data_IF_648328815595
#
_entry.id   IF_648328815595
#
_cell.length_a   1.000
_cell.length_b   1.000
_cell.length_c   1.000
_cell.angle_alpha   90.00
_cell.angle_beta   90.00
_cell.angle_gamma   90.00
#
_symmetry.space_group_name_H-M   'P 1'
#
loop_
_entity.id
_entity.type
_entity.pdbx_description
1 polymer ?
#
# COMPACT_ATOMS: atom_id res chain seq x y z
N UNK A 1 34.97 -35.58 14.69
CA UNK A 1 33.90 -34.51 15.37
C UNK A 1 33.55 -33.72 14.30
N UNK A 2 31.72 -33.74 14.12
CA UNK A 2 31.66 -32.65 13.06
C UNK A 2 31.61 -31.52 14.17
N UNK A 3 31.71 -30.20 14.37
CA UNK A 3 31.30 -29.28 14.87
C UNK A 3 30.07 -28.93 13.95
N UNK A 4 29.31 -28.75 15.09
CA UNK A 4 27.60 -28.40 14.69
C UNK A 4 27.61 -26.92 15.24
N UNK A 5 27.70 -26.66 13.45
CA UNK A 5 27.14 -25.17 12.55
C UNK A 5 26.53 -24.87 13.83
N UNK A 6 26.04 -23.84 14.84
CA UNK A 6 25.22 -23.14 15.32
C UNK A 6 24.42 -22.75 14.76
N UNK A 7 23.19 -23.09 14.53
CA UNK A 7 21.91 -22.41 13.42
C UNK A 7 21.81 -20.91 13.93
N UNK A 8 21.80 -20.34 13.07
CA UNK A 8 21.56 -18.67 13.29
C UNK A 8 19.95 -19.03 13.60
N UNK A 9 19.45 -17.97 14.16
CA UNK A 9 17.78 -17.56 14.47
C UNK A 9 17.39 -17.31 13.36
N UNK A 10 17.81 -16.81 11.98
CA UNK A 10 17.84 -16.74 10.63
C UNK A 10 17.35 -18.12 9.90
N UNK A 11 17.87 -19.12 10.69
CA UNK A 11 17.63 -20.19 9.92
C UNK A 11 16.20 -20.74 9.93
N UNK A 12 15.24 -20.31 10.95
CA UNK A 12 13.61 -20.98 11.19
C UNK A 12 13.07 -19.82 10.83
N UNK A 13 13.04 -19.13 9.59
CA UNK A 13 11.96 -17.79 8.88
C UNK A 13 12.11 -19.08 7.93
N UNK A 14 9.98 -19.21 8.07
CA UNK A 14 9.84 -20.35 6.89
C UNK A 14 8.79 -19.39 6.19
N UNK A 15 9.48 -19.11 4.50
CA UNK A 15 8.67 -18.34 3.39
C UNK A 15 7.34 -19.00 3.65
N UNK A 16 7.11 -20.13 3.57
CA UNK A 16 5.64 -20.79 3.46
C UNK A 16 4.55 -20.60 4.36
N UNK A 17 5.05 -19.19 5.16
CA UNK A 17 3.80 -18.70 5.80
C UNK A 17 3.04 -17.55 4.69
N UNK A 18 3.54 -17.07 3.95
CA UNK A 18 3.00 -16.42 2.81
C UNK A 18 2.90 -17.00 1.67
N UNK A 19 3.51 -17.68 0.73
CA UNK A 19 2.93 -18.74 0.03
C UNK A 19 2.55 -19.66 0.00
N UNK A 20 0.88 -19.38 1.03
CA UNK A 20 -0.49 -20.77 1.38
C UNK A 20 -0.91 -20.21 0.10
N UNK A 21 -0.75 -21.49 -0.62
CA UNK A 21 -2.02 -21.62 -1.46
C UNK A 21 -3.40 -22.61 -1.18
N UNK A 22 -4.37 -21.71 -1.15
CA UNK A 22 -5.59 -22.47 -0.59
C UNK A 22 -6.46 -22.77 -2.30
N UNK A 23 -6.97 -24.20 -1.88
CA UNK A 23 -7.61 -24.40 -3.10
C UNK A 23 -9.20 -23.54 -2.86
N UNK A 24 -9.41 -22.70 -3.73
CA UNK A 24 -10.27 -21.94 -2.81
C UNK A 24 -11.81 -22.29 -4.12
N UNK A 25 -12.75 -22.70 -3.47
CA UNK A 25 -14.13 -22.86 -4.20
C UNK A 25 -15.03 -21.11 -4.44
N UNK A 26 -15.14 -20.73 -6.09
CA UNK A 26 -15.47 -19.39 -5.76
C UNK A 26 -16.83 -19.82 -6.36
N UNK A 27 -18.03 -18.82 -5.89
CA UNK A 27 -19.66 -19.05 -6.00
C UNK A 27 -19.34 -18.39 -7.81
N UNK A 28 -18.76 -17.33 -8.12
CA UNK A 28 -18.88 -16.56 -9.18
C UNK A 28 -17.15 -16.14 -9.36
N UNK A 29 -17.03 -16.28 -10.63
CA UNK A 29 -15.83 -16.08 -11.86
C UNK A 29 -16.33 -15.22 -13.11
N UNK A 30 -15.89 -14.05 -12.83
CA UNK A 30 -15.95 -13.40 -14.41
C UNK A 30 -15.05 -13.70 -15.31
N UNK A 31 -15.33 -13.49 -16.78
CA UNK A 31 -14.78 -14.04 -17.87
C UNK A 31 -13.68 -13.09 -18.04
N UNK A 32 -12.61 -13.66 -18.72
CA UNK A 32 -11.05 -13.17 -18.68
C UNK A 32 -11.06 -11.56 -19.34
N UNK A 33 -10.57 -10.67 -19.25
CA UNK A 33 -10.25 -9.66 -19.51
C UNK A 33 -11.09 -8.53 -19.70
N UNK A 34 -11.44 -7.50 -20.23
CA UNK A 34 -12.18 -6.28 -19.67
C UNK A 34 -12.96 -5.73 -20.82
N UNK A 35 -14.43 -6.24 -20.59
CA UNK A 35 -15.36 -5.26 -21.73
C UNK A 35 -16.59 -4.99 -21.08
N UNK A 36 -17.09 -4.51 -21.96
CA UNK A 36 -18.87 -3.19 -21.20
C UNK A 36 -19.36 -5.24 -20.41
N UNK A 37 -19.46 -6.33 -21.15
CA UNK A 37 -20.35 -7.35 -20.65
C UNK A 37 -20.03 -7.38 -19.14
N UNK A 38 -18.86 -7.97 -19.27
CA UNK A 38 -17.85 -8.04 -18.39
C UNK A 38 -18.10 -6.95 -16.27
N UNK A 39 -18.37 -5.77 -17.05
CA UNK A 39 -18.71 -4.74 -16.26
C UNK A 39 -19.82 -4.65 -16.03
N UNK A 40 -20.72 -4.64 -16.92
CA UNK A 40 -22.55 -5.10 -16.24
C UNK A 40 -22.65 -6.34 -15.48
N UNK A 41 -21.73 -7.75 -15.61
CA UNK A 41 -22.36 -8.33 -15.37
C UNK A 41 -21.31 -8.21 -13.28
N UNK A 42 -20.42 -7.54 -13.22
CA UNK A 42 -19.61 -7.10 -12.06
C UNK A 42 -20.94 -6.59 -11.16
N UNK A 43 -21.64 -5.67 -12.10
CA UNK A 43 -22.26 -4.41 -11.20
C UNK A 43 -23.60 -4.80 -10.75
N UNK A 44 -23.64 -6.03 -11.68
CA UNK A 44 -25.15 -7.00 -11.29
C UNK A 44 -25.10 -8.13 -10.44
N UNK A 45 -23.80 -8.36 -10.07
CA UNK A 45 -23.67 -9.56 -8.95
C UNK A 45 -23.34 -8.86 -7.75
N UNK A 46 -22.79 -7.30 -7.46
CA UNK A 46 -22.94 -6.49 -6.45
C UNK A 46 -24.16 -5.68 -5.90
N UNK A 47 -25.17 -5.72 -6.98
CA UNK A 47 -26.59 -4.88 -6.56
C UNK A 47 -25.97 -3.90 -6.71
N UNK A 48 -25.24 -3.24 -7.97
CA UNK A 48 -24.74 -1.83 -7.69
C UNK A 48 -26.08 -0.77 -7.96
N UNK A 49 -26.05 0.48 -7.21
CA UNK A 49 -27.20 1.70 -7.88
C UNK A 49 -26.32 1.90 -8.83
N UNK A 50 -27.29 2.28 -10.00
CA UNK A 50 -27.43 2.35 -11.62
C UNK A 50 -26.33 3.72 -11.61
N UNK A 51 -26.15 4.64 -10.59
CA UNK A 51 -25.26 5.26 -11.07
C UNK A 51 -23.52 5.13 -11.21
N UNK A 52 -23.12 3.81 -10.00
CA UNK A 52 -21.97 3.25 -10.09
C UNK A 52 -21.93 2.00 -11.40
N UNK A 53 -23.06 1.68 -12.31
CA UNK A 53 -22.88 1.77 -13.13
C UNK A 53 -22.38 2.35 -14.49
N UNK A 54 -23.32 3.76 -14.02
CA UNK A 54 -22.75 4.55 -15.57
C UNK A 54 -21.41 5.10 -15.09
N UNK A 55 -20.89 5.25 -13.69
CA UNK A 55 -19.20 5.25 -13.40
C UNK A 55 -18.60 4.47 -14.40
N UNK A 56 -18.71 3.26 -14.01
CA UNK A 56 -17.46 2.07 -14.28
C UNK A 56 -17.73 1.72 -15.62
N UNK A 57 -18.79 1.87 -16.82
CA UNK A 57 -19.22 2.00 -18.11
C UNK A 57 -18.57 3.47 -18.49
N UNK A 58 -18.49 4.63 -18.17
CA UNK A 58 -17.57 5.55 -17.96
C UNK A 58 -16.01 5.66 -18.36
N UNK A 59 -15.60 4.45 -16.77
CA UNK A 59 -14.40 4.35 -16.72
C UNK A 59 -13.69 3.52 -17.25
N UNK A 60 -14.23 2.78 -18.38
CA UNK A 60 -14.29 1.46 -19.00
C UNK A 60 -13.82 2.88 -20.83
N UNK A 61 -14.70 3.40 -21.03
CA UNK A 61 -14.28 4.34 -22.34
C UNK A 61 -13.25 5.43 -22.34
N UNK A 62 -12.87 5.85 -20.73
CA UNK A 62 -11.30 6.06 -20.76
C UNK A 62 -10.28 5.39 -20.80
N UNK A 63 -10.47 4.09 -20.08
CA UNK A 63 -9.67 3.38 -19.95
C UNK A 63 -8.74 3.01 -21.02
N UNK A 64 -10.00 2.40 -22.58
CA UNK A 64 -9.65 2.34 -23.70
C UNK A 64 -9.32 3.10 -24.82
N UNK A 65 -9.43 4.92 -24.20
CA UNK A 65 -8.84 6.05 -24.81
C UNK A 65 -7.73 6.26 -24.27
N UNK A 66 -7.10 6.23 -23.14
CA UNK A 66 -5.55 6.56 -22.42
C UNK A 66 -4.46 5.59 -23.28
N UNK A 67 -3.73 6.11 -23.28
CA UNK A 67 -2.44 5.09 -23.18
C UNK A 67 -1.68 4.96 -22.34
N UNK A 68 -0.85 3.92 -21.90
CA UNK A 68 0.04 3.32 -20.50
C UNK A 68 0.70 5.16 -20.78
N UNK A 69 1.13 5.96 -19.25
CA UNK A 69 1.99 6.70 -18.87
C UNK A 69 3.05 6.91 -19.22
N UNK A 70 3.63 7.48 -19.89
CA UNK A 70 5.39 7.78 -20.17
C UNK A 70 6.23 7.52 -19.30
N UNK A 71 5.97 7.83 -18.17
CA UNK A 71 6.37 7.69 -16.90
C UNK A 71 6.60 5.93 -16.02
N UNK A 72 5.60 5.36 -16.67
CA UNK A 72 5.14 4.02 -15.96
C UNK A 72 6.15 2.75 -16.20
N UNK A 73 6.59 2.32 -15.36
CA UNK A 73 7.25 1.15 -15.99
C UNK A 73 6.82 0.07 -16.97
N UNK A 74 8.15 -0.66 -17.46
CA UNK A 74 7.70 -1.48 -18.27
C UNK A 74 6.34 -2.57 -17.85
N UNK A 75 5.30 -2.55 -18.54
CA UNK A 75 4.74 -3.61 -18.30
C UNK A 75 3.73 -4.57 -19.35
N UNK A 76 4.69 -4.45 -20.09
CA UNK A 76 4.41 -5.20 -21.36
C UNK A 76 3.92 -6.66 -21.51
N UNK A 77 4.44 -7.32 -20.76
CA UNK A 77 4.32 -8.97 -20.11
C UNK A 77 2.87 -9.01 -19.50
N UNK A 78 2.47 -7.95 -19.11
CA UNK A 78 1.10 -7.92 -18.27
C UNK A 78 -0.41 -7.70 -19.65
N UNK A 79 -1.00 -8.72 -19.83
CA UNK A 79 -2.04 -9.30 -20.68
C UNK A 79 -3.08 -9.33 -19.56
N UNK A 80 -3.90 -8.16 -20.27
CA UNK A 80 -5.51 -7.87 -19.28
C UNK A 80 -6.51 -9.02 -20.01
N UNK A 81 -6.46 -9.70 -21.36
CA UNK A 81 -7.23 -10.41 -21.85
C UNK A 81 -6.81 -12.19 -21.31
N UNK A 82 -5.66 -12.05 -19.92
CA UNK A 82 -5.47 -13.05 -19.56
C UNK A 82 -5.58 -12.69 -18.20
N UNK A 83 -6.63 -11.74 -17.45
CA UNK A 83 -6.64 -11.15 -15.75
C UNK A 83 -8.13 -11.58 -15.70
N UNK A 84 -8.34 -12.14 -14.99
CA UNK A 84 -9.83 -12.48 -13.94
C UNK A 84 -9.80 -11.46 -13.20
N UNK A 85 -10.63 -10.52 -13.61
CA UNK A 85 -11.10 -8.75 -12.89
C UNK A 85 -11.98 -8.82 -11.99
N UNK A 86 -12.48 -9.82 -11.81
CA UNK A 86 -13.43 -10.47 -10.59
C UNK A 86 -13.81 -11.90 -10.19
N UNK A 87 -13.34 -12.45 -8.61
CA UNK A 87 -13.81 -13.27 -8.42
C UNK A 87 -14.88 -13.40 -6.87
N UNK A 88 -15.62 -13.80 -6.82
CA UNK A 88 -16.46 -14.44 -6.21
C UNK A 88 -15.92 -15.43 -4.69
N UNK A 89 -15.13 -15.47 -3.85
CA UNK A 89 -15.34 -16.96 -3.12
C UNK A 89 -16.66 -17.48 -2.56
N UNK A 90 -16.58 -18.42 -2.27
CA UNK A 90 -17.91 -19.25 -1.83
C UNK A 90 -18.07 -18.89 -0.29
N UNK A 91 -18.22 -16.93 0.29
CA UNK A 91 -18.63 -17.16 1.39
C UNK A 91 -19.21 -16.02 1.86
N UNK A 92 -20.06 -15.64 2.40
CA UNK A 92 -20.28 -14.42 2.45
C UNK A 92 -19.62 -13.43 3.95
N UNK A 93 -19.69 -12.52 3.91
CA UNK A 93 -19.06 -11.55 4.88
C UNK A 93 -19.62 -12.23 6.66
N UNK A 94 -18.33 -12.46 7.11
CA UNK A 94 -18.84 -12.76 8.83
C UNK A 94 -18.14 -11.84 9.58
N UNK A 95 -18.86 -11.85 10.96
CA UNK A 95 -18.74 -10.78 11.75
C UNK A 95 -17.39 -11.54 12.27
N UNK A 96 -17.61 -13.01 12.54
CA UNK A 96 -16.30 -14.18 13.54
C UNK A 96 -15.72 -14.37 12.62
N UNK A 97 -14.10 -14.65 13.01
CA UNK A 97 -13.79 -15.44 12.37
C UNK A 97 -13.60 -17.08 12.49
N UNK A 98 -14.19 -17.37 13.80
CA UNK A 98 -14.61 -18.85 13.46
C UNK A 98 -15.85 -19.16 12.86
N UNK A 99 -16.45 -18.35 12.10
CA UNK A 99 -17.48 -18.57 11.08
C UNK A 99 -16.94 -18.29 9.64
N UNK A 100 -15.66 -18.12 9.26
CA UNK A 100 -15.21 -18.48 7.89
C UNK A 100 -14.52 -19.58 7.63
N UNK A 101 -15.28 -20.12 6.57
CA UNK A 101 -14.39 -21.23 5.64
C UNK A 101 -12.63 -21.66 6.49
N UNK A 102 -12.63 -22.87 6.57
CA UNK A 102 -11.20 -23.47 7.69
C UNK A 102 -9.94 -22.79 6.60
N UNK A 103 -9.63 -23.21 5.79
CA UNK A 103 -9.15 -23.22 4.68
C UNK A 103 -8.26 -21.02 4.68
N UNK A 104 -9.72 -20.26 4.82
CA UNK A 104 -9.55 -18.78 5.00
C UNK A 104 -9.37 -18.27 5.94
N UNK A 105 -9.73 -19.29 7.20
CA UNK A 105 -9.30 -18.82 8.37
C UNK A 105 -7.74 -19.09 8.87
N UNK A 106 -7.25 -20.25 8.74
CA UNK A 106 -6.14 -20.82 8.87
C UNK A 106 -5.07 -20.08 7.48
N UNK A 107 -5.10 -19.15 6.62
CA UNK A 107 -4.51 -18.13 5.73
C UNK A 107 -4.41 -16.86 6.88
N UNK A 108 -5.62 -16.55 7.46
CA UNK A 108 -5.49 -15.47 8.13
C UNK A 108 -4.94 -15.40 9.32
N UNK A 109 -5.50 -16.84 10.24
CA UNK A 109 -3.95 -16.73 11.46
C UNK A 109 -2.89 -17.49 11.41
N UNK A 110 -2.41 -17.60 10.03
CA UNK A 110 -0.87 -17.52 9.48
C UNK A 110 -0.25 -16.48 9.59
N UNK A 111 -1.37 -15.36 9.32
CA UNK A 111 -0.65 -13.89 8.91
C UNK A 111 -0.33 -13.26 10.07
N UNK A 112 -1.39 -14.06 11.36
CA UNK A 112 -1.63 -12.94 12.53
C UNK A 112 -2.81 -12.37 12.67
N UNK A 113 -3.25 -11.60 11.93
CA UNK A 113 -4.32 -11.19 11.33
C UNK A 113 -5.44 -10.90 12.95
N UNK A 114 -5.69 -12.36 13.30
CA UNK A 114 -6.88 -12.58 14.07
C UNK A 114 -6.36 -12.10 15.60
N UNK A 115 -4.53 -12.30 15.95
CA UNK A 115 -4.16 -12.07 16.67
C UNK A 115 -3.86 -10.57 17.18
N UNK A 116 -3.69 -10.12 16.04
CA UNK A 116 -3.22 -8.47 15.90
C UNK A 116 -4.88 -7.58 16.56
N UNK A 117 -5.68 -7.94 15.83
CA UNK A 117 -7.60 -7.77 15.89
C UNK A 117 -7.55 -7.83 17.39
N UNK A 118 -7.29 -8.66 18.41
CA UNK A 118 -7.58 -9.03 19.98
C UNK A 118 -6.37 -8.09 20.63
N UNK A 119 -5.24 -7.56 20.33
CA UNK A 119 -4.27 -6.81 21.05
C UNK A 119 -4.26 -5.31 20.60
N UNK A 120 -4.16 -5.16 19.67
CA UNK A 120 -3.82 -3.37 19.17
C UNK A 120 -4.83 -2.61 18.28
N UNK A 121 -5.80 -3.84 17.79
CA UNK A 121 -6.76 -2.99 16.89
C UNK A 121 -8.42 -2.55 17.13
N UNK A 122 -8.56 -1.26 16.47
CA UNK A 122 -9.96 -0.89 16.88
C UNK A 122 -11.17 -1.40 16.03
N UNK A 123 -10.30 -2.19 14.90
CA UNK A 123 -11.03 -2.68 13.59
C UNK A 123 -10.50 -3.14 12.71
N UNK A 124 -10.96 -4.29 12.28
CA UNK A 124 -10.42 -5.29 11.28
C UNK A 124 -11.62 -5.37 10.11
N UNK A 125 -11.15 -5.33 8.75
CA UNK A 125 -11.21 -5.77 7.26
C UNK A 125 -10.28 -6.54 6.82
N UNK A 126 -11.09 -8.05 6.14
CA UNK A 126 -10.42 -8.90 5.56
C UNK A 126 -11.18 -9.39 4.20
N UNK A 127 -9.75 -8.93 3.38
CA UNK A 127 -10.21 -9.14 2.10
C UNK A 127 -9.73 -10.44 1.58
N UNK A 128 -10.71 -11.63 1.05
CA UNK A 128 -9.83 -12.31 0.34
C UNK A 128 -10.36 -12.54 -1.16
N UNK A 129 -9.87 -12.53 -2.42
CA UNK A 129 -9.84 -12.25 -3.78
C UNK A 129 -10.77 -10.89 -4.08
N UNK A 130 -11.62 -10.85 -4.47
CA UNK A 130 -12.24 -9.32 -4.86
C UNK A 130 -13.38 -9.58 -3.69
N UNK A 131 -13.36 -10.22 -2.48
CA UNK A 131 -14.76 -9.72 -1.90
C UNK A 131 -14.28 -10.17 -0.23
N UNK A 132 -14.64 -9.05 0.77
CA UNK A 132 -14.42 -8.86 2.40
C UNK A 132 -15.22 -9.98 2.40
N UNK A 133 -14.34 -10.53 3.29
CA UNK A 133 -15.41 -11.75 3.47
C UNK A 133 -15.19 -11.88 5.53
N UNK A 134 -14.01 -10.97 5.83
CA UNK A 134 -14.56 -10.51 7.65
C UNK A 134 -14.34 -9.39 7.58
N UNK A 135 -15.37 -8.81 8.58
CA UNK A 135 -15.44 -6.98 8.71
C UNK A 135 -15.94 -7.32 10.87
N UNK A 136 -15.23 -6.68 11.55
CA UNK A 136 -15.64 -6.31 12.65
C UNK A 136 -14.90 -4.97 13.06
N UNK A 137 -15.58 -3.63 13.63
CA UNK A 137 -15.06 -2.52 14.68
C UNK A 137 -15.50 -2.79 16.07
N UNK A 138 -14.97 -2.47 16.91
CA UNK A 138 -15.33 -2.20 18.51
C UNK A 138 -16.32 -1.74 18.55
N UNK A 139 -17.39 -1.78 19.30
CA UNK A 139 -18.54 -1.54 19.84
C UNK A 139 -18.53 -0.05 20.59
N UNK A 140 -17.37 0.77 21.05
CA UNK A 140 -17.10 1.70 21.42
C UNK A 140 -17.09 2.94 20.44
N UNK A 141 -16.76 2.50 19.13
CA UNK A 141 -15.91 3.20 18.02
C UNK A 141 -17.70 3.79 17.29
N UNK A 142 -18.24 2.67 17.21
CA UNK A 142 -19.22 2.62 16.92
C UNK A 142 -20.49 3.54 17.09
N UNK A 143 -20.42 3.46 18.74
CA UNK A 143 -21.35 4.75 19.49
C UNK A 143 -21.21 5.95 20.18
N UNK A 144 -19.25 5.99 19.11
CA UNK A 144 -18.98 7.46 18.85
C UNK A 144 -19.56 8.04 17.49
N UNK A 145 -20.19 7.21 16.86
CA UNK A 145 -20.77 7.83 15.73
C UNK A 145 -19.61 7.52 14.35
N UNK A 146 -18.20 6.61 14.38
CA UNK A 146 -17.20 6.04 13.88
C UNK A 146 -18.26 5.27 12.63
N UNK A 147 -17.82 5.13 11.49
CA UNK A 147 -18.33 4.54 10.32
C UNK A 147 -17.15 3.78 9.81
N UNK A 148 -17.10 2.33 9.56
CA UNK A 148 -15.72 1.28 9.02
C UNK A 148 -16.67 0.34 8.52
N UNK A 149 -17.04 0.30 7.10
CA UNK A 149 -17.95 -0.79 6.94
C UNK A 149 -16.59 -1.07 5.19
N UNK A 150 -16.95 -2.08 5.14
CA UNK A 150 -16.47 -2.48 3.28
C UNK A 150 -17.49 -1.42 2.58
N UNK A 151 -16.28 -1.59 1.31
CA UNK A 151 -16.98 -0.23 -0.05
C UNK A 151 -18.18 -0.41 -0.36
N UNK A 152 -18.43 -1.69 -0.67
CA UNK A 152 -19.89 -1.92 -1.26
C UNK A 152 -21.14 -2.09 0.18
N UNK A 153 -20.68 -2.25 1.16
CA UNK A 153 -21.91 -1.83 2.08
C UNK A 153 -22.07 0.13 2.19
N UNK A 154 -20.85 0.47 1.70
CA UNK A 154 -20.84 1.56 1.62
C UNK A 154 -21.59 2.16 1.00
N UNK A 155 -21.20 1.89 -0.33
CA UNK A 155 -22.56 2.76 -1.68
C UNK A 155 -23.73 2.19 -1.34
N UNK A 156 -24.27 1.27 -1.18
CA UNK A 156 -25.63 1.36 -0.70
C UNK A 156 -25.99 1.82 0.73
N UNK A 157 -25.73 1.47 1.45
CA UNK A 157 -25.96 2.14 3.24
C UNK A 157 -25.60 3.13 2.95
N UNK A 158 -24.93 3.94 2.83
CA UNK A 158 -24.12 5.63 3.01
C UNK A 158 -24.07 6.56 1.78
N UNK A 159 -25.05 6.04 1.00
CA UNK A 159 -24.68 6.79 -0.36
C UNK A 159 -24.77 8.28 -0.31
N UNK A 160 -25.23 8.54 0.12
CA UNK A 160 -25.49 10.25 0.14
C UNK A 160 -23.70 11.29 0.98
N UNK A 161 -23.01 10.19 2.05
CA UNK A 161 -21.76 10.20 2.42
C UNK A 161 -20.71 9.91 1.06
N UNK A 162 -21.07 9.08 0.67
CA UNK A 162 -19.51 8.07 -0.27
C UNK A 162 -19.79 9.07 -1.84
N UNK A 163 -20.99 9.47 -2.14
CA UNK A 163 -21.01 10.11 -3.65
C UNK A 163 -20.32 11.15 -3.51
N UNK A 164 -20.45 12.52 -2.52
CA UNK A 164 -19.73 13.95 -2.98
C UNK A 164 -17.73 13.41 -3.04
N UNK A 165 -17.84 12.28 -2.45
CA UNK A 165 -16.27 12.46 -2.62
C UNK A 165 -15.95 11.08 -3.19
N UNK A 166 -16.32 10.25 -3.87
CA UNK A 166 -16.03 9.02 -4.40
C UNK A 166 -15.28 9.17 -5.99
N UNK A 167 -14.19 9.27 -6.48
CA UNK A 167 -13.92 9.61 -7.63
C UNK A 167 -13.27 11.61 -7.61
N UNK A 168 -13.29 12.27 -6.40
CA UNK A 168 -13.02 13.29 -6.69
C UNK A 168 -11.54 13.50 -6.30
N UNK A 169 -10.40 13.19 -5.55
CA UNK A 169 -8.97 12.99 -5.79
C UNK A 169 -8.52 12.59 -6.91
N UNK A 170 -8.94 10.69 -7.20
CA UNK A 170 -8.40 10.01 -8.35
C UNK A 170 -9.49 9.93 -9.42
N UNK A 171 -10.10 10.43 -10.83
CA UNK A 171 -10.65 10.66 -11.12
C UNK A 171 -9.83 9.65 -12.13
N UNK A 172 -10.92 8.93 -13.49
CA UNK A 172 -10.73 7.83 -13.89
C UNK A 172 -9.46 8.58 -15.11
N UNK A 173 -9.91 9.75 -15.22
CA UNK A 173 -8.81 10.77 -16.53
C UNK A 173 -7.96 10.61 -15.61
N UNK A 174 -7.41 10.51 -14.44
CA UNK A 174 -6.04 10.71 -13.65
C UNK A 174 -4.81 10.03 -14.53
N UNK A 175 -5.04 8.90 -14.90
CA UNK A 175 -4.38 7.85 -15.93
C UNK A 175 -4.68 6.67 -16.20
N UNK A 176 -4.52 5.53 -17.00
CA UNK A 176 -4.62 4.50 -17.24
C UNK A 176 -5.24 3.22 -16.34
N UNK A 177 -4.34 3.43 -15.32
CA UNK A 177 -4.35 2.56 -14.21
C UNK A 177 -5.49 2.92 -13.60
N UNK A 178 -6.35 4.45 -13.59
CA UNK A 178 -7.13 4.87 -12.49
C UNK A 178 -8.28 4.68 -13.14
N UNK A 179 -8.73 4.89 -14.39
CA UNK A 179 -9.60 4.18 -14.98
C UNK A 179 -9.82 2.96 -15.04
N UNK A 180 -8.60 1.95 -15.21
CA UNK A 180 -9.13 0.42 -14.65
C UNK A 180 -9.95 0.06 -13.84
N UNK A 181 -9.17 0.77 -12.32
CA UNK A 181 -9.54 0.51 -11.07
C UNK A 181 -11.02 0.95 -11.34
N UNK A 182 -11.78 2.29 -11.54
CA UNK A 182 -12.93 2.54 -11.93
C UNK A 182 -13.59 1.54 -12.45
N UNK A 183 -13.19 1.25 -13.57
CA UNK A 183 -14.27 0.04 -14.35
C UNK A 183 -14.33 -1.08 -13.17
N UNK A 184 -13.68 -1.95 -12.99
CA UNK A 184 -13.78 -3.00 -12.11
C UNK A 184 -13.60 -2.80 -10.62
N UNK A 185 -13.47 -2.25 -10.20
CA UNK A 185 -12.94 -1.83 -8.32
C UNK A 185 -13.96 -3.28 -7.78
N UNK A 186 -13.15 -3.90 -6.92
CA UNK A 186 -13.96 -4.97 -5.68
C UNK A 186 -13.32 -4.54 -4.15
N UNK A 187 -14.22 -4.89 -3.39
CA UNK A 187 -13.90 -4.71 -2.10
C UNK A 187 -13.27 -3.41 -1.71
N UNK A 188 -12.61 -3.17 -0.45
CA UNK A 188 -11.73 -2.05 0.26
C UNK A 188 -12.53 -1.71 1.29
N UNK A 189 -12.63 -0.56 2.01
CA UNK A 189 -12.59 0.01 2.65
C UNK A 189 -13.55 1.51 2.90
N UNK A 190 -14.28 1.99 3.90
CA UNK A 190 -14.87 2.94 3.94
C UNK A 190 -14.84 3.06 5.43
N UNK A 191 -14.17 4.52 5.65
CA UNK A 191 -13.77 4.79 7.00
C UNK A 191 -14.20 6.34 7.36
N UNK A 192 -15.20 6.69 8.33
CA UNK A 192 -15.73 8.07 8.58
C UNK A 192 -15.29 8.19 10.25
N UNK A 193 -14.83 9.40 10.17
CA UNK A 193 -14.95 9.38 11.48
C UNK A 193 -15.56 10.50 11.56
N UNK A 194 -16.30 11.09 12.43
CA UNK A 194 -16.93 12.25 13.24
C UNK A 194 -16.14 13.30 13.72
N UNK A 195 -16.11 14.31 13.36
CA UNK A 195 -15.97 15.99 14.07
C UNK A 195 -15.13 15.32 15.79
N UNK A 196 -13.85 16.10 15.97
CA UNK A 196 -13.56 15.43 17.15
C UNK A 196 -13.77 14.61 18.03
N UNK A 197 -13.52 13.52 17.00
CA UNK A 197 -13.51 12.05 17.88
C UNK A 197 -12.20 11.68 17.55
N UNK A 198 -11.44 10.93 18.45
CA UNK A 198 -10.11 10.30 18.59
C UNK A 198 -9.70 9.23 18.75
N UNK A 199 -9.72 8.68 17.42
CA UNK A 199 -9.44 7.04 17.25
C UNK A 199 -8.00 6.41 17.96
N UNK A 200 -8.16 5.63 19.26
CA UNK A 200 -6.66 5.57 20.01
C UNK A 200 -6.27 4.39 19.05
N UNK A 201 -6.95 3.52 18.58
CA UNK A 201 -6.28 2.18 18.27
C UNK A 201 -6.30 2.07 16.84
N UNK A 202 -5.66 1.93 15.53
CA UNK A 202 -5.56 2.04 14.58
C UNK A 202 -6.78 0.78 13.97
N UNK A 203 -7.18 1.10 13.05
CA UNK A 203 -8.12 0.23 11.84
C UNK A 203 -6.78 0.19 10.90
N UNK A 204 -7.87 -1.15 10.69
CA UNK A 204 -6.88 -2.05 10.10
C UNK A 204 -7.86 -2.68 8.65
N UNK A 205 -7.05 -2.50 7.10
CA UNK A 205 -7.91 -3.88 6.14
C UNK A 205 -6.75 -4.29 5.73
N UNK A 206 -7.09 -5.42 5.85
CA UNK A 206 -5.76 -6.73 5.30
C UNK A 206 -6.02 -7.39 4.02
N UNK A 207 -5.08 -7.26 2.96
CA UNK A 207 -6.46 -7.95 1.17
C UNK A 207 -4.97 -8.90 0.99
N UNK A 208 -5.73 -10.35 0.57
CA UNK A 208 -5.04 -11.36 0.47
C UNK A 208 -5.21 -11.79 -1.04
N UNK A 209 -4.85 -11.67 -2.16
CA UNK A 209 -5.02 -12.16 -3.26
C UNK A 209 -4.76 -13.20 -3.58
N UNK A 210 -5.67 -14.46 -3.46
CA UNK A 210 -5.20 -15.91 -3.50
C UNK A 210 -5.10 -16.57 -4.97
N UNK A 211 -6.25 -16.12 -5.88
CA UNK A 211 -6.32 -16.92 -6.73
C UNK A 211 -5.26 -16.45 -8.08
N UNK A 212 -4.61 -17.40 -8.65
CA UNK A 212 -3.61 -17.37 -9.93
C UNK A 212 -3.98 -16.67 -11.13
N UNK A 213 -3.52 -15.18 -11.90
CA UNK A 213 -3.80 -14.91 -12.90
C UNK A 213 -5.51 -14.06 -12.91
N UNK A 214 -5.40 -13.82 -11.26
CA UNK A 214 -6.66 -12.45 -10.75
C UNK A 214 -5.61 -11.36 -10.59
N UNK A 215 -6.73 -10.26 -10.56
CA UNK A 215 -6.03 -9.02 -9.97
C UNK A 215 -7.49 -8.36 -9.18
N UNK A 216 -6.80 -7.63 -8.37
CA UNK A 216 -7.26 -7.37 -7.46
C UNK A 216 -7.31 -5.63 -7.41
N UNK A 217 -8.70 -4.78 -6.85
CA UNK A 217 -8.84 -3.41 -7.43
C UNK A 217 -10.03 -2.95 -5.96
N UNK A 218 -9.36 -3.08 -4.76
CA UNK A 218 -9.77 -2.19 -3.61
C UNK A 218 -10.07 -1.12 -3.56
N UNK A 219 -11.09 -0.25 -3.22
CA UNK A 219 -11.36 0.98 -2.97
C UNK A 219 -11.21 1.21 -1.66
N UNK A 220 -10.42 2.30 -1.20
CA UNK A 220 -10.51 3.05 -0.35
C UNK A 220 -10.89 4.43 0.01
N UNK A 221 -11.67 4.80 0.86
CA UNK A 221 -12.31 5.94 1.07
C UNK A 221 -12.08 6.14 2.33
N UNK A 222 -11.66 7.42 2.77
CA UNK A 222 -11.34 7.45 4.48
C UNK A 222 -11.58 9.09 4.73
N UNK A 223 -12.37 9.62 5.32
CA UNK A 223 -12.99 10.68 5.43
C UNK A 223 -12.61 11.25 7.16
N UNK A 224 -11.86 11.93 7.62
CA UNK A 224 -11.51 12.59 9.09
C UNK A 224 -12.00 13.86 8.94
N UNK A 225 -13.27 13.92 9.94
CA UNK A 225 -13.65 15.54 9.83
C UNK A 225 -12.89 16.27 11.01
N UNK A 226 -13.63 17.75 11.20
CA UNK A 226 -12.82 18.75 11.68
C UNK A 226 -12.62 18.43 13.25
N UNK A 227 -10.94 18.41 13.13
CA UNK A 227 -10.18 18.21 14.86
C UNK A 227 -10.39 16.72 15.29
N UNK A 228 -10.44 15.53 14.45
CA UNK A 228 -10.59 14.34 14.30
C UNK A 228 -9.20 13.75 13.98
N UNK A 229 -8.99 12.59 14.65
CA UNK A 229 -7.88 11.66 14.59
C UNK A 229 -7.99 10.62 14.14
N UNK A 230 -7.29 9.48 13.41
CA UNK A 230 -7.27 8.08 13.22
C UNK A 230 -6.25 7.86 12.61
N UNK A 231 -5.75 6.33 12.95
CA UNK A 231 -4.72 5.60 11.96
C UNK A 231 -5.54 4.67 11.47
N UNK A 232 -4.78 4.08 9.94
CA UNK A 232 -5.41 3.54 9.24
C UNK A 232 -4.10 2.37 8.76
N UNK A 233 -4.17 1.06 8.79
CA UNK A 233 -3.16 0.32 8.45
C UNK A 233 -3.74 -0.78 7.47
N UNK A 234 -2.87 -0.60 6.63
CA UNK A 234 -3.00 -1.59 4.79
C UNK A 234 -2.22 -2.62 4.88
N UNK A 235 -2.89 -3.86 5.19
CA UNK A 235 -1.40 -4.85 4.86
C UNK A 235 -2.11 -5.55 3.27
N UNK A 236 -0.95 -6.27 2.37
CA UNK A 236 -1.07 -6.87 1.43
C UNK A 236 -0.66 -8.01 1.12
N UNK A 237 -0.89 -8.78 0.58
CA UNK A 237 -0.11 -10.12 0.31
C UNK A 237 -0.66 -11.02 -1.05
N UNK A 238 0.06 -12.00 -1.28
CA UNK A 238 -0.58 -12.72 -2.57
C UNK A 238 0.76 -14.03 -2.60
N UNK A 239 -0.15 -15.05 -2.53
CA UNK A 239 1.06 -16.25 -2.99
C UNK A 239 1.56 -16.04 -4.06
N UNK A 240 2.84 -16.91 -4.35
CA UNK A 240 3.44 -16.98 -5.65
C UNK A 240 3.12 -18.53 -6.48
N UNK A 241 2.91 -17.52 -7.48
CA UNK A 241 2.16 -18.03 -8.64
C UNK A 241 2.94 -17.96 -10.16
N UNK A 242 2.78 -19.22 -11.21
CA UNK A 242 3.98 -18.62 -12.30
C UNK A 242 2.99 -17.78 -13.42
N UNK A 243 2.17 -17.28 -13.36
CA UNK A 243 1.78 -16.40 -14.33
C UNK A 243 1.18 -14.81 -13.15
N UNK A 244 1.15 -14.29 -14.45
CA UNK A 244 1.41 -12.66 -13.99
C UNK A 244 -0.15 -12.24 -13.07
N UNK A 245 -0.27 -11.69 -11.94
CA UNK A 245 -1.58 -11.08 -10.69
C UNK A 245 -1.23 -9.20 -10.98
N UNK A 246 -2.37 -9.21 -11.20
CA UNK A 246 -2.58 -7.47 -10.78
C UNK A 246 -2.70 -7.35 -9.58
N UNK A 247 -2.44 -5.83 -9.15
CA UNK A 247 -2.83 -4.98 -7.53
C UNK A 247 -3.50 -3.55 -8.77
N UNK A 248 -4.49 -2.98 -8.84
CA UNK A 248 -4.58 -1.90 -9.24
C UNK A 248 -5.53 -1.12 -8.30
N UNK A 249 -5.46 -1.23 -7.00
CA UNK A 249 -6.18 -0.19 -6.14
C UNK A 249 -6.51 1.08 -6.19
N UNK A 250 -7.52 1.80 -5.65
CA UNK A 250 -7.30 2.92 -4.97
C UNK A 250 -7.80 3.81 -3.84
N UNK A 251 -6.77 4.37 -2.75
CA UNK A 251 -7.03 5.54 -2.26
C UNK A 251 -7.42 6.57 -2.04
N UNK A 252 -8.51 6.99 -2.02
CA UNK A 252 -8.86 8.66 -1.33
C UNK A 252 -8.84 8.96 -0.26
N UNK A 253 -7.90 10.05 0.67
CA UNK A 253 -8.02 10.33 1.52
C UNK A 253 -8.59 12.11 1.76
N UNK A 254 -9.31 12.11 2.59
CA UNK A 254 -9.89 13.69 3.17
C UNK A 254 -9.34 13.86 4.66
N UNK A 255 -8.56 14.41 4.84
CA UNK A 255 -8.32 15.29 6.22
C UNK A 255 -8.92 16.56 6.64
N UNK A 256 -9.78 16.60 7.01
CA UNK A 256 -10.63 17.78 7.42
C UNK A 256 -9.53 18.93 7.94
N UNK A 257 -10.21 20.39 8.41
CA UNK A 257 -9.56 21.46 9.19
C UNK A 257 -9.40 21.11 10.32
N UNK A 258 -7.30 21.09 11.11
CA UNK A 258 -7.73 20.30 12.29
C UNK A 258 -7.17 18.97 12.53
N UNK A 259 -7.11 18.40 11.56
CA UNK A 259 -7.56 16.84 11.98
C UNK A 259 -6.04 15.91 11.32
N UNK A 260 -6.17 15.28 11.49
CA UNK A 260 -4.72 14.30 11.87
C UNK A 260 -4.80 12.79 11.21
N UNK A 261 -4.51 12.37 10.03
CA UNK A 261 -4.67 10.83 9.75
C UNK A 261 -3.36 10.43 9.19
N UNK A 262 -2.82 9.49 9.96
CA UNK A 262 -1.83 8.33 9.41
C UNK A 262 -2.13 6.80 8.98
N UNK A 263 -1.50 7.23 7.44
CA UNK A 263 -1.92 6.09 6.75
C UNK A 263 -0.37 5.21 6.54
N UNK A 264 -0.60 3.84 7.38
CA UNK A 264 0.68 2.70 7.27
C UNK A 264 0.36 2.01 6.42
N UNK A 265 1.51 1.39 5.33
CA UNK A 265 0.86 0.43 3.92
C UNK A 265 2.28 -0.77 4.43
N UNK A 266 1.80 -1.81 4.26
CA UNK A 266 3.39 -3.04 4.31
C UNK A 266 2.41 -4.10 3.09
N UNK A 267 3.05 -4.09 1.94
CA UNK A 267 3.02 -4.60 0.82
C UNK A 267 4.35 -5.71 0.59
N UNK A 268 3.27 -6.70 1.25
CA UNK A 268 3.88 -8.34 0.72
C UNK A 268 3.94 -8.89 -0.40
N UNK A 269 3.49 -8.24 -1.79
CA UNK A 269 3.25 -9.15 -2.63
C UNK A 269 4.33 -10.04 -3.11
N UNK A 270 3.76 -11.36 -3.92
CA UNK A 270 4.59 -11.76 -4.53
C UNK A 270 5.45 -11.80 -6.12
N UNK A 271 6.77 -11.79 -6.43
CA UNK A 271 7.51 -11.49 -7.70
C UNK A 271 6.54 -11.79 -8.69
N UNK A 272 5.61 -12.09 -9.02
CA UNK A 272 4.93 -12.55 -9.77
C UNK A 272 3.44 -11.10 -10.40
N UNK A 273 3.56 -10.37 -9.26
CA UNK A 273 2.61 -9.13 -9.12
C UNK A 273 3.00 -7.91 -9.61
N UNK A 274 2.45 -7.64 -10.54
CA UNK A 274 2.39 -6.28 -10.96
C UNK A 274 0.99 -5.11 -9.87
N UNK A 275 1.97 -4.32 -9.20
CA UNK A 275 1.49 -3.65 -8.43
C UNK A 275 1.28 -1.86 -8.92
N UNK A 276 0.20 -1.67 -9.53
CA UNK A 276 -0.20 -0.56 -10.08
C UNK A 276 -0.54 0.58 -9.21
N UNK A 277 -1.01 0.82 -8.02
CA UNK A 277 -2.10 1.14 -6.79
C UNK A 277 -1.78 2.90 -7.26
N UNK A 278 -2.96 3.40 -6.73
CA UNK A 278 -3.01 5.04 -7.02
C UNK A 278 -3.41 5.48 -5.26
N UNK A 279 -2.93 6.45 -4.73
CA UNK A 279 -2.94 6.91 -3.42
C UNK A 279 -2.94 8.00 -3.37
N UNK A 280 -4.20 9.20 -3.10
CA UNK A 280 -4.32 10.49 -2.76
C UNK A 280 -5.30 11.19 -2.31
N UNK A 281 -4.11 12.01 -1.23
CA UNK A 281 -4.73 12.73 -0.43
C UNK A 281 -5.12 14.04 0.00
N UNK A 282 -5.98 14.88 0.04
CA UNK A 282 -6.24 16.34 0.87
C UNK A 282 -6.24 16.94 1.73
N UNK A 283 -5.19 18.26 2.48
CA UNK A 283 -5.22 18.08 3.69
C UNK A 283 -5.91 19.31 4.35
N UNK A 284 -7.08 19.88 4.62
CA UNK A 284 -7.30 21.37 4.74
C UNK A 284 -6.54 21.88 5.89
N UNK A 285 -7.16 22.96 6.19
CA UNK A 285 -6.09 24.11 7.08
C UNK A 285 -6.29 23.21 8.77
N UNK A 286 -4.69 23.31 8.85
CA UNK A 286 -4.24 23.26 10.12
C UNK A 286 -4.19 21.21 10.50
N UNK A 287 -4.59 20.72 9.22
CA UNK A 287 -4.51 19.31 9.39
C UNK A 287 -3.07 18.73 8.96
N UNK A 288 -3.18 17.19 8.85
CA UNK A 288 -2.23 16.54 9.09
C UNK A 288 -2.18 15.49 8.29
N UNK A 289 -1.45 14.57 7.42
CA UNK A 289 -0.95 13.60 6.55
C UNK A 289 0.24 13.26 6.91
N UNK A 290 -0.13 11.83 7.39
CA UNK A 290 1.48 11.26 7.83
C UNK A 290 1.09 9.50 6.92
N UNK A 291 2.25 9.27 6.13
CA UNK A 291 2.54 8.37 5.28
C UNK A 291 3.42 7.29 5.61
N UNK A 292 3.66 6.26 5.96
CA UNK A 292 4.26 4.98 6.34
C UNK A 292 4.00 4.23 5.10
N UNK A 293 5.13 3.61 4.90
CA UNK A 293 5.08 3.03 3.30
C UNK A 293 6.32 1.79 3.37
N UNK A 294 5.86 0.31 3.67
CA UNK A 294 6.90 -0.47 3.37
C UNK A 294 6.32 -1.31 1.79
N UNK A 295 7.34 -1.38 1.24
CA UNK A 295 7.01 -2.21 0.00
C UNK A 295 8.10 -3.00 -0.54
N UNK A 296 8.00 -4.41 -0.32
CA UNK A 296 8.30 -5.50 -0.57
C UNK A 296 7.64 -6.79 -1.37
N UNK A 297 8.51 -7.27 -2.15
CA UNK A 297 7.89 -8.45 -3.18
C UNK A 297 7.83 -7.65 -4.95
N UNK A 298 6.51 -8.03 -4.97
CA UNK A 298 6.34 -7.63 -6.63
C UNK A 298 7.30 -7.77 -7.88
N UNK A 299 6.75 -7.98 -8.95
CA UNK A 299 7.70 -7.96 -10.16
C UNK A 299 7.90 -6.13 -10.32
N UNK A 300 6.86 -5.94 -10.69
CA UNK A 300 6.86 -4.26 -10.64
C UNK A 300 5.76 -3.74 -10.03
N UNK A 301 6.47 -2.57 -9.03
CA UNK A 301 5.24 -1.67 -8.09
C UNK A 301 5.46 -0.41 -9.09
N UNK A 302 4.20 0.66 -9.06
CA UNK A 302 4.33 1.84 -10.01
C UNK A 302 3.37 2.32 -8.11
N UNK A 303 3.92 3.42 -7.61
CA UNK A 303 3.04 3.66 -6.09
C UNK A 303 3.59 4.90 -5.84
N UNK A 304 3.07 5.94 -5.91
CA UNK A 304 3.53 7.63 -5.56
C UNK A 304 2.03 7.98 -4.56
N UNK A 305 1.85 7.96 -3.32
CA UNK A 305 1.22 8.51 -2.78
C UNK A 305 1.81 9.85 -2.95
N UNK A 306 0.51 10.39 -2.93
CA UNK A 306 0.14 12.12 -3.40
C UNK A 306 -0.65 12.87 -2.31
N UNK A 307 -0.36 13.88 -2.07
CA UNK A 307 -0.48 15.06 -0.76
C UNK A 307 -0.80 16.16 -1.33
N UNK A 308 -2.18 16.60 -1.41
CA UNK A 308 -2.79 18.05 -1.84
C UNK A 308 -2.41 19.22 -0.64
N UNK A 309 -1.61 19.81 0.22
CA UNK A 309 -1.86 20.53 0.98
C UNK A 309 -3.04 22.05 0.45
N UNK A 310 -3.34 21.61 0.79
CA UNK A 310 -4.37 22.90 0.35
C UNK A 310 -4.73 23.84 1.53
N UNK A 311 -4.47 23.47 2.57
CA UNK A 311 -5.03 24.37 3.80
C UNK A 311 -3.59 25.14 4.69
N UNK A 312 -3.84 26.54 4.72
CA UNK A 312 -2.74 26.75 5.34
C UNK A 312 -2.04 25.92 6.59
N UNK A 313 -1.05 25.95 6.98
CA UNK A 313 -0.16 25.30 7.96
C UNK A 313 -0.88 24.12 8.06
N UNK A 314 -1.28 23.21 7.09
CA UNK A 314 -0.95 22.09 6.82
C UNK A 314 -0.22 21.48 6.96
N UNK A 315 0.00 20.20 6.89
CA UNK A 315 1.26 19.20 6.73
C UNK A 315 1.19 17.97 6.04
N UNK A 316 2.39 17.34 5.54
CA UNK A 316 2.90 16.24 5.03
C UNK A 316 3.93 15.40 5.57
N UNK A 317 3.94 14.09 6.46
CA UNK A 317 5.33 13.13 6.30
C UNK A 317 5.30 12.29 5.98
N UNK A 318 6.08 12.00 5.02
CA UNK A 318 6.44 10.48 3.89
C UNK A 318 7.51 9.69 4.80
N UNK A 319 7.24 8.93 4.86
CA UNK A 319 8.54 8.01 5.31
C UNK A 319 7.97 6.50 4.87
N UNK A 320 8.93 6.27 4.08
CA UNK A 320 8.98 4.81 2.86
C UNK A 320 10.44 3.97 3.39
N UNK A 321 10.26 2.93 2.91
CA UNK A 321 11.16 2.19 2.30
C UNK A 321 10.71 0.74 1.39
N UNK A 322 11.50 0.74 0.45
CA UNK A 322 11.12 -0.03 -0.92
C UNK A 322 12.59 -1.45 -0.85
N UNK A 323 12.43 -2.38 -0.95
CA UNK A 323 13.34 -3.32 -0.99
C UNK A 323 12.95 -4.44 -2.42
N UNK A 324 14.07 -3.50 -3.28
CA UNK A 324 14.47 -4.57 -4.46
C UNK A 324 15.29 -5.55 -4.86
N UNK A 325 14.43 -7.07 -4.80
CA UNK A 325 15.53 -8.13 -5.01
C UNK A 325 15.62 -8.60 -6.93
N UNK A 326 15.85 -9.56 -6.70
CA UNK A 326 16.08 -10.17 -8.27
C UNK A 326 14.93 -9.74 -9.42
N UNK A 327 15.02 -9.75 -10.45
CA UNK A 327 14.01 -9.45 -11.53
C UNK A 327 12.77 -8.63 -10.62
N UNK A 328 13.14 -7.78 -9.99
CA UNK A 328 12.05 -6.47 -9.44
C UNK A 328 12.85 -5.16 -10.03
N UNK A 329 11.32 -4.68 -10.13
CA UNK A 329 11.57 -3.05 -10.87
C UNK A 329 10.11 -2.57 -9.66
N UNK A 330 10.68 -2.08 -8.64
CA UNK A 330 10.42 -1.05 -7.96
C UNK A 330 10.61 0.39 -7.91
N UNK A 331 9.28 0.78 -8.58
CA UNK A 331 9.35 2.11 -9.08
C UNK A 331 8.25 2.65 -7.85
N UNK A 332 9.08 3.76 -7.14
CA UNK A 332 7.69 4.39 -5.55
C UNK A 332 8.73 5.39 -5.18
N UNK A 333 7.37 6.06 -4.58
CA UNK A 333 7.52 7.41 -4.57
C UNK A 333 6.67 8.34 -3.33
N UNK A 334 6.68 9.87 -3.45
CA UNK A 334 6.48 10.70 -3.18
C UNK A 334 5.91 11.89 -3.38
N UNK A 335 4.46 12.41 -3.98
CA UNK A 335 4.68 13.60 -4.45
C UNK A 335 3.46 14.37 -2.92
N UNK A 336 4.14 15.41 -3.34
CA UNK A 336 3.20 16.90 -2.76
C UNK A 336 2.91 17.81 -3.55
N UNK A 337 1.79 18.32 -3.66
CA UNK A 337 1.51 19.65 -3.68
C UNK A 337 1.19 20.46 -2.69
N UNK A 338 2.00 21.92 -2.12
CA UNK A 338 1.71 23.10 -1.67
C UNK A 338 0.92 23.79 -1.45
N UNK A 339 -0.04 24.12 -1.58
CA UNK A 339 -0.92 24.99 -2.02
C UNK A 339 -1.45 26.10 -1.29
N UNK A 340 -1.71 25.54 0.34
CA UNK A 340 -1.65 26.54 1.12
C UNK A 340 -0.07 27.35 1.72
N UNK A 341 -0.66 28.43 2.65
CA UNK A 341 0.35 29.03 3.29
C UNK A 341 1.04 28.27 4.47
N UNK A 342 2.46 28.73 4.66
CA UNK A 342 3.20 27.86 6.05
C UNK A 342 3.04 26.64 5.86
N UNK A 343 2.94 25.92 5.04
CA UNK A 343 2.46 24.60 5.14
C UNK A 343 3.99 23.92 5.30
N UNK A 344 4.13 22.43 5.54
CA UNK A 344 5.42 21.67 6.37
C UNK A 344 5.23 20.39 5.32
N UNK A 345 6.43 20.16 5.37
CA UNK A 345 6.83 18.76 4.31
C UNK A 345 7.70 17.92 4.85
N UNK A 346 7.80 17.06 4.76
CA UNK A 346 8.65 16.19 5.62
C UNK A 346 8.92 15.00 4.64
N UNK A 347 9.65 14.83 3.80
CA UNK A 347 10.09 13.36 2.82
C UNK A 347 11.19 12.28 3.70
N UNK A 348 11.07 11.36 3.60
CA UNK A 348 12.37 10.40 4.01
C UNK A 348 12.10 9.24 3.29
N UNK A 349 12.53 8.76 2.63
CA UNK A 349 12.52 7.75 1.66
C UNK A 349 13.78 6.79 1.53
N UNK A 350 13.42 5.53 1.90
CA UNK A 350 15.26 4.60 2.00
C UNK A 350 14.50 3.39 0.61
N UNK A 351 15.59 3.06 -0.09
CA UNK A 351 15.53 1.82 -0.62
C UNK A 351 16.57 0.91 -0.74
N UNK A 352 16.18 0.12 -0.75
CA UNK A 352 17.63 -1.55 -0.69
C UNK A 352 17.35 -2.20 -1.89
N UNK A 353 18.69 -2.60 -2.56
CA UNK A 353 18.41 -3.28 -3.94
C UNK A 353 19.99 -4.46 -3.73
N UNK A 354 18.98 -5.74 -4.44
CA UNK A 354 20.24 -6.35 -4.41
C UNK A 354 19.81 -7.55 -5.46
N UNK A 355 20.90 -8.60 -6.14
CA UNK A 355 20.87 -9.50 -6.82
C UNK A 355 20.24 -8.88 -8.33
N UNK A 356 20.56 -7.95 -8.85
CA UNK A 356 20.11 -7.17 -9.50
C UNK A 356 19.11 -6.47 -9.71
N UNK A 357 18.23 -6.64 -8.43
CA UNK A 357 17.18 -5.26 -8.66
C UNK A 357 17.05 -4.06 -8.73
N UNK A 358 16.14 -3.36 -9.18
CA UNK A 358 16.14 -1.86 -9.06
C UNK A 358 15.12 -1.33 -8.71
N UNK A 359 15.93 -0.86 -7.80
CA UNK A 359 14.93 0.79 -6.85
C UNK A 359 14.87 1.81 -7.33
N UNK A 360 13.52 2.08 -8.12
CA UNK A 360 14.03 3.87 -8.11
C UNK A 360 12.95 4.39 -7.55
N UNK A 361 13.13 5.94 -7.09
CA UNK A 361 12.47 6.56 -6.04
C UNK A 361 12.23 7.94 -6.83
N UNK A 362 10.89 8.16 -6.58
CA UNK A 362 10.33 9.43 -7.80
C UNK A 362 9.78 10.47 -6.26
N UNK A 363 10.62 11.30 -6.26
CA UNK A 363 10.18 12.76 -5.24
C UNK A 363 9.81 13.62 -5.94
N UNK A 364 8.75 14.21 -5.60
CA UNK A 364 7.49 15.22 -6.46
C UNK A 364 7.30 16.63 -5.27
N UNK A 365 7.72 17.87 -5.36
CA UNK A 365 6.70 18.58 -4.81
C UNK A 365 6.75 19.57 -5.51
N UNK A 366 5.72 20.17 -5.47
CA UNK A 366 4.69 21.43 -6.49
C UNK A 366 4.81 22.21 -5.41
N UNK A 367 4.85 23.69 -5.48
CA UNK A 367 5.15 24.74 -4.59
C UNK A 367 4.32 25.77 -5.04
N UNK A 368 2.96 26.12 -5.07
CA UNK A 368 2.08 27.03 -5.65
C UNK A 368 2.53 28.46 -5.87
N UNK A 369 1.59 29.15 -6.02
CA UNK A 369 2.11 30.69 -6.08
C UNK A 369 1.40 31.44 -4.64
N UNK A 370 0.33 30.79 -4.29
CA UNK A 370 0.30 31.11 -3.01
C UNK A 370 0.84 30.77 -1.73
N UNK A 371 1.92 29.71 -1.82
CA UNK A 371 2.38 28.93 -0.43
C UNK A 371 3.36 29.51 0.07
N UNK A 372 3.22 30.97 0.22
CA UNK A 372 4.22 31.30 1.15
C UNK A 372 4.59 31.33 2.48
N UNK A 373 6.18 31.53 3.02
CA UNK A 373 6.32 30.56 3.97
C UNK A 373 6.09 29.01 4.21
N UNK A 374 5.90 28.45 3.16
CA UNK A 374 6.53 26.45 3.11
C UNK A 374 7.51 26.31 3.54
N UNK A 375 8.14 25.37 4.22
CA UNK A 375 9.12 25.18 4.79
C UNK A 375 8.95 23.13 4.77
N UNK A 376 10.22 22.76 4.31
CA UNK A 376 10.51 21.89 3.62
C UNK A 376 11.65 20.81 4.04
N UNK A 377 11.72 19.46 4.02
CA UNK A 377 13.12 18.79 3.60
C UNK A 377 12.89 16.93 3.22
N UNK A 378 13.33 16.92 2.26
CA UNK A 378 13.25 15.80 1.50
C UNK A 378 15.12 15.13 1.46
N UNK A 379 14.47 13.83 2.00
CA UNK A 379 15.71 13.02 2.25
C UNK A 379 15.71 11.58 1.73
N UNK A 380 16.38 11.07 0.80
CA UNK A 380 16.51 10.08 -0.14
C UNK A 380 18.06 9.12 0.00
N UNK A 381 17.92 7.91 0.80
CA UNK A 381 18.90 6.95 0.79
C UNK A 381 18.33 5.88 0.43
N UNK A 382 20.29 5.63 -0.59
CA UNK A 382 19.63 4.29 -1.31
C UNK A 382 20.69 3.29 -0.62
N UNK A 383 20.81 1.81 -0.54
CA UNK A 383 21.36 1.05 -0.49
C UNK A 383 21.78 -0.37 -1.33
N UNK A 384 22.65 0.10 -2.01
CA UNK A 384 23.00 -1.10 -2.82
C UNK A 384 23.64 -2.25 -2.54
N UNK A 385 23.59 -3.82 -2.19
CA UNK A 385 24.05 -4.58 -1.25
C UNK A 385 25.14 -5.48 -2.48
N UNK A 386 25.23 -4.97 -3.85
CA UNK A 386 26.15 -5.61 -4.67
C UNK A 386 25.93 -4.92 -5.96
N UNK A 387 26.98 -5.30 -7.10
CA UNK A 387 27.40 -4.70 -8.48
C UNK A 387 26.47 -4.67 -9.02
N UNK A 388 25.15 -5.27 -9.03
CA UNK A 388 24.85 -5.64 -10.18
C UNK A 388 23.27 -5.19 -10.02
N UNK A 389 23.05 -4.69 -9.01
CA UNK A 389 21.69 -3.41 -8.37
C UNK A 389 21.51 -2.56 -9.00
N UNK A 390 20.58 -1.98 -8.93
CA UNK A 390 20.38 -0.56 -9.10
C UNK A 390 19.63 0.28 -8.60
N UNK A 391 19.93 1.63 -8.39
CA UNK A 391 19.20 2.19 -7.71
C UNK A 391 19.21 3.44 -7.85
N UNK A 392 17.79 4.05 -8.50
CA UNK A 392 17.67 5.41 -8.97
C UNK A 392 16.85 6.56 -8.02
N UNK A 393 17.04 7.68 -7.92
CA UNK A 393 16.47 8.45 -7.64
C UNK A 393 16.10 9.73 -8.94
N UNK A 394 14.95 10.04 -8.72
CA UNK A 394 13.96 11.00 -10.13
C UNK A 394 13.57 12.28 -9.05
N UNK A 395 14.19 13.21 -8.54
CA UNK A 395 13.67 14.48 -7.89
C UNK A 395 12.78 15.27 -8.95
N UNK A 396 11.63 15.99 -8.98
CA UNK A 396 10.98 17.01 -9.47
C UNK A 396 10.50 18.20 -8.31
N UNK A 397 11.01 19.40 -8.10
CA UNK A 397 10.90 20.25 -7.53
C UNK A 397 10.69 21.43 -8.39
N UNK A 398 9.16 22.06 -8.31
CA UNK A 398 8.66 23.18 -8.77
C UNK A 398 8.26 24.12 -8.09
N UNK A 399 8.92 25.17 -7.93
CA UNK A 399 8.92 26.50 -7.36
C UNK A 399 7.70 27.25 -7.74
N UNK A 400 6.46 27.82 -7.27
CA UNK A 400 6.12 29.19 -8.00
C UNK A 400 6.19 30.69 -7.07
N UNK A 401 6.76 29.89 -5.50
CA UNK A 401 6.63 30.76 -4.76
C UNK A 401 7.68 31.19 -4.33
N UNK A 402 8.67 32.30 -4.10
CA UNK A 402 9.98 32.20 -3.45
C UNK A 402 10.48 32.37 -2.06
N UNK A 403 9.18 32.87 -1.20
CA UNK A 403 9.31 33.06 0.18
C UNK A 403 8.58 31.33 0.61
N UNK A 404 10.11 30.35 0.30
CA UNK A 404 9.75 29.22 1.19
C UNK A 404 11.57 28.73 1.54
N UNK A 405 11.49 28.05 2.08
CA UNK A 405 12.72 26.95 2.85
C UNK A 405 12.87 25.06 2.59
N UNK A 406 12.74 24.81 1.36
CA UNK A 406 13.29 23.45 1.22
C UNK A 406 14.64 22.95 1.15
N UNK A 407 14.52 21.96 1.80
CA UNK A 407 15.89 21.13 1.82
C UNK A 407 15.87 20.04 0.77
N UNK A 408 16.99 19.65 -0.04
CA UNK A 408 16.70 18.01 -0.54
C UNK A 408 18.09 17.57 -0.40
N UNK A 409 18.39 16.03 -0.02
CA UNK A 409 19.30 15.53 0.26
C UNK A 409 19.15 13.97 -0.46
N UNK A 410 19.85 13.55 -1.12
CA UNK A 410 20.16 11.83 -1.25
C UNK A 410 21.29 11.60 -1.20
N UNK A 411 21.10 10.56 -0.60
CA UNK A 411 22.94 9.37 -0.70
C UNK A 411 22.56 8.33 -0.99
N UNK A 412 23.47 8.32 -1.90
CA UNK A 412 23.30 6.34 -2.85
C UNK A 412 24.99 5.75 -2.40
N UNK A 413 24.73 4.84 -2.06
CA UNK A 413 25.67 4.02 -1.51
C UNK A 413 25.89 2.57 -1.93
N UNK A 414 27.12 2.13 -1.78
CA UNK A 414 27.27 0.29 -1.38
C UNK A 414 26.97 0.18 0.35
N UNK A 415 26.76 -1.22 0.16
CA UNK A 415 27.02 -1.87 1.73
C UNK A 415 28.74 -1.24 2.08
N UNK A 416 29.07 -1.39 3.09
CA UNK A 416 30.90 -0.86 3.62
C UNK A 416 31.36 -2.10 4.11
N UNK A 417 32.17 -2.68 3.30
CA UNK A 417 32.71 -4.30 3.01
C UNK A 417 33.68 -3.85 4.24
N UNK A 418 34.12 -2.52 4.70
CA UNK A 418 34.78 -2.08 5.86
C UNK A 418 34.10 -2.58 7.30
N UNK A 419 32.98 -2.03 7.10
CA UNK A 419 31.87 -2.71 8.49
C UNK A 419 31.57 -3.95 8.74
N UNK A 420 31.41 -4.59 7.49
CA UNK A 420 30.75 -6.33 7.41
C UNK A 420 32.41 -6.46 7.92
N UNK A 421 33.67 -6.76 7.54
CA UNK A 421 35.16 -7.37 7.78
C UNK A 421 34.88 -6.48 9.82
N UNK A 422 34.74 -5.22 10.03
CA UNK A 422 34.43 -5.07 11.22
C UNK A 422 33.81 -6.37 12.01
N UNK A 423 32.04 -6.41 12.08
CA UNK A 423 31.47 -7.32 12.26
C UNK A 423 31.89 -8.76 12.31
N UNK A 424 32.49 -9.40 11.01
CA UNK A 424 32.90 -10.41 11.04
C UNK A 424 34.24 -10.67 11.74
N UNK A 425 35.02 -9.80 12.05
CA UNK A 425 36.28 -10.35 13.15
C UNK A 425 35.46 -9.99 14.55
N UNK A 426 34.98 -9.73 15.01
CA UNK A 426 33.53 -9.66 16.35
C UNK A 426 32.78 -11.27 16.36
N UNK A 427 33.17 -11.83 14.74
CA UNK A 427 32.34 -13.83 14.77
C UNK A 427 30.89 -13.80 14.83
N UNK A 428 31.07 -12.57 13.77
CA UNK A 428 29.68 -12.42 12.88
C UNK A 428 29.71 -13.55 11.47
N UNK A 429 29.11 -13.96 11.31
CA UNK A 429 28.63 -14.67 9.72
C UNK A 429 28.81 -13.58 8.90
N UNK A 430 29.22 -13.51 7.51
CA UNK A 430 28.98 -12.76 6.69
C UNK A 430 27.65 -12.13 6.67
N UNK A 431 26.72 -12.91 6.28
CA UNK A 431 25.50 -12.75 6.03
C UNK A 431 24.81 -12.11 6.99
N UNK A 432 24.85 -12.45 8.44
CA UNK A 432 24.37 -12.04 9.50
C UNK A 432 25.34 -10.36 9.96
N UNK A 433 26.13 -10.27 9.26
CA UNK A 433 26.59 -8.69 9.18
C UNK A 433 25.79 -8.01 8.25
N UNK A 434 25.81 -8.39 6.74
CA UNK A 434 25.02 -7.73 6.27
C UNK A 434 23.66 -7.60 6.33
N UNK A 435 23.04 -8.69 7.07
CA UNK A 435 21.68 -8.58 7.40
C UNK A 435 21.49 -7.36 8.87
N UNK A 436 22.62 -7.83 9.48
CA UNK A 436 22.28 -6.32 10.86
C UNK A 436 22.99 -5.33 9.85
N UNK A 437 23.45 -4.52 9.35
CA UNK A 437 23.68 -3.42 8.84
C UNK A 437 22.43 -2.85 7.83
N UNK A 438 21.42 -3.91 6.97
CA UNK A 438 20.45 -3.52 6.52
C UNK A 438 19.42 -3.18 7.64
N UNK A 439 19.17 -4.23 8.84
CA UNK A 439 18.39 -3.55 9.54
C UNK A 439 18.44 -2.54 10.23
N UNK A 440 19.61 -1.85 10.29
CA UNK A 440 20.31 -0.84 11.06
C UNK A 440 19.97 0.39 10.23
N UNK A 441 20.11 0.22 8.70
CA UNK A 441 19.49 1.12 7.64
C UNK A 441 18.32 1.07 7.13
N UNK A 442 17.25 0.48 7.44
CA UNK A 442 15.59 0.32 7.62
C UNK A 442 15.21 0.74 9.13
N UNK A 443 16.05 0.70 10.37
CA UNK A 443 15.13 1.19 11.76
C UNK A 443 14.42 2.36 12.25
N UNK A 444 14.98 3.14 11.40
CA UNK A 444 14.22 4.74 11.43
C UNK A 444 12.36 4.28 10.91
N UNK A 445 12.17 3.44 9.95
CA UNK A 445 11.27 3.67 9.33
C UNK A 445 10.46 1.82 9.97
N UNK A 446 11.01 0.99 10.35
CA UNK A 446 10.64 0.57 11.77
C UNK A 446 10.24 0.65 12.80
N UNK A 447 10.20 1.60 13.62
CA UNK A 447 10.28 2.58 14.71
C UNK A 447 9.22 3.31 14.21
N UNK A 448 8.26 3.54 13.15
CA UNK A 448 7.14 4.52 12.84
C UNK A 448 6.17 3.39 12.58
N UNK A 449 6.16 2.07 12.28
CA UNK A 449 4.95 1.30 12.04
C UNK A 449 4.76 0.81 14.04
N UNK A 450 3.51 0.35 13.80
CA UNK A 450 2.74 -0.51 14.73
C UNK A 450 3.93 -1.63 15.17
N UNK A 451 4.37 -2.26 16.41
CA UNK A 451 5.28 -3.29 16.65
C UNK A 451 5.08 -4.09 16.02
N UNK A 452 3.39 -4.92 15.60
CA UNK A 452 3.37 -5.62 14.83
C UNK A 452 3.91 -6.12 13.63
N UNK A 453 3.92 -4.56 12.82
CA UNK A 453 4.42 -4.30 11.33
C UNK A 453 5.73 -4.08 11.11
N UNK A 454 6.11 -3.82 12.60
CA UNK A 454 7.56 -3.37 12.08
C UNK A 454 8.01 -4.93 12.43
N UNK A 455 7.81 -5.69 13.11
CA UNK A 455 8.21 -7.24 13.26
C UNK A 455 8.14 -7.83 11.96
N UNK A 456 7.26 -7.56 11.21
CA UNK A 456 6.76 -8.25 9.50
C UNK A 456 8.18 -8.11 8.72
N UNK A 457 7.75 -6.22 9.10
CA UNK A 457 8.92 -5.87 8.03
C UNK A 457 10.52 -6.44 8.30
N UNK A 458 10.74 -6.28 9.46
CA UNK A 458 11.91 -7.14 9.84
C UNK A 458 12.24 -8.36 9.45
N UNK A 459 11.05 -8.92 9.34
CA UNK A 459 11.15 -10.36 8.79
C UNK A 459 10.82 -10.60 7.49
N UNK A 460 10.49 -9.63 7.12
CA UNK A 460 10.74 -9.86 5.47
C UNK A 460 12.11 -9.20 4.82
N UNK A 461 12.66 -8.51 5.71
CA UNK A 461 13.62 -8.31 5.41
C UNK A 461 14.60 -9.58 5.31
N UNK A 462 14.60 -9.87 6.81
CA UNK A 462 15.37 -11.45 7.02
C UNK A 462 15.07 -12.20 5.94
N UNK A 463 14.20 -12.18 5.39
CA UNK A 463 13.59 -13.66 4.15
C UNK A 463 14.03 -12.95 3.28
N UNK A 464 14.80 -12.22 2.48
CA UNK A 464 15.21 -11.45 1.70
C UNK A 464 17.07 -11.70 1.57
N UNK A 465 17.25 -11.91 2.86
CA UNK A 465 18.75 -12.46 2.89
C UNK A 465 19.04 -13.72 2.59
N UNK A 466 17.72 -14.69 3.27
CA UNK A 466 17.80 -16.15 3.13
C UNK A 466 17.92 -16.95 1.58
N UNK A 467 17.27 -16.00 0.84
CA UNK A 467 17.00 -16.64 -0.88
C UNK A 467 17.68 -16.13 -1.53
N UNK A 468 18.77 -16.02 -1.08
CA UNK A 468 20.56 -15.95 -1.90
C UNK A 468 21.29 -17.18 -1.62
N UNK A 469 20.85 -18.03 -1.17
CA UNK A 469 21.65 -19.77 -1.54
C UNK A 469 20.79 -20.19 -2.41
N UNK A 470 21.03 -20.63 -3.13
CA UNK A 470 20.18 -21.16 -4.36
C UNK A 470 20.63 -21.02 -6.26
#
# INVERSE_FOLDING_TARGET
MAEEKKKSRVDDINRSVYDIKDEVEFSYKADRGLTEDIIRKISTEKEEPAWMLEKRLQALRIYESLDVPPWAPDISELDMDHIDTYIRPKTDRKARWEDLPQNIRDTFDRLGIPEAEKKSLAGVGAQYDSEVVYHNVQKELKEQGIIYVDFETAVKEYEDLIRPYFGQLITPNYHKFAALHYAVWSGGSFVYVPKGVHVRMPLQSYFRLNAPGAGQFEHTLIIVEEGADCHFIEGCSAPRYNVANLHAGAVELFVKKGASLRYSTIENWSKNMYNLNTKKAVVEEDGSMVWVSGSFGSHTSCLYPDTILRGNHSTCEFTGITFAGKGQFLDTGSKVEALGKNTHVTINSKSISKAGGTALYRGAVFIGPEASGMKGAISCESLMLDNESRSDTIPAIIIENSDIDLGHEAKIGRISEEDIYYLMSRGMSEEDARAMLVRGFAEPISKALPLEYAVEMNRLIDLEFEGAIG
#
